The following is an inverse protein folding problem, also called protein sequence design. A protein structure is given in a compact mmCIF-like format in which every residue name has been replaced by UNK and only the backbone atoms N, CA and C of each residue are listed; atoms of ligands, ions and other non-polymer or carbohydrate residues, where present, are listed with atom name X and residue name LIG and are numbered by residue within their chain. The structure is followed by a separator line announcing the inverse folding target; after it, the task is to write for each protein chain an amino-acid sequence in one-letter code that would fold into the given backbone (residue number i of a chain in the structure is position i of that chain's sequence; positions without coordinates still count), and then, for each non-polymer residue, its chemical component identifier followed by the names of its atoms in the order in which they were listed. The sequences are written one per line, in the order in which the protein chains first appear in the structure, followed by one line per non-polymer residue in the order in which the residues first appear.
data_IF_949331459231
#
_entry.id   IF_949331459231
#
_cell.length_a   1.000
_cell.length_b   1.000
_cell.length_c   1.000
_cell.angle_alpha   90.00
_cell.angle_beta   90.00
_cell.angle_gamma   90.00
#
_symmetry.space_group_name_H-M   'P 1'
#
loop_
_entity.id
_entity.type
_entity.pdbx_description
1 polymer ?
#
# COMPACT_ATOMS: atom_id res chain seq x y z
N UNK A 1 1.11 31.05 -20.11
CA UNK A 1 0.95 29.81 -20.10
C UNK A 1 2.43 29.34 -20.35
N UNK A 2 3.31 29.01 -19.18
CA UNK A 2 4.74 29.25 -19.00
C UNK A 2 4.78 27.64 -19.35
N UNK A 3 5.06 27.53 -20.50
CA UNK A 3 5.68 25.92 -21.38
C UNK A 3 6.21 25.22 -19.69
N UNK A 4 5.94 24.17 -19.48
CA UNK A 4 6.44 23.14 -18.58
C UNK A 4 7.31 22.52 -19.74
N UNK A 5 8.44 23.15 -20.49
CA UNK A 5 9.46 22.15 -20.92
C UNK A 5 9.46 20.68 -20.24
N UNK A 6 8.61 19.58 -20.98
CA UNK A 6 8.50 18.69 -20.13
C UNK A 6 9.24 18.01 -21.90
N UNK A 7 10.28 18.78 -22.70
CA UNK A 7 11.18 18.44 -22.92
C UNK A 7 12.89 17.85 -22.98
N UNK A 8 12.60 17.97 -21.91
CA UNK A 8 13.95 17.14 -21.06
C UNK A 8 13.54 15.96 -21.02
N UNK A 9 13.60 15.08 -21.70
CA UNK A 9 13.51 13.56 -21.44
C UNK A 9 13.43 13.22 -20.10
N UNK A 10 12.94 11.74 -19.47
CA UNK A 10 13.64 11.53 -17.83
C UNK A 10 15.01 10.92 -17.96
N UNK A 11 15.58 11.43 -17.12
CA UNK A 11 17.20 11.01 -16.75
C UNK A 11 17.35 9.32 -16.68
N UNK A 12 18.45 8.97 -17.01
CA UNK A 12 18.52 7.73 -17.16
C UNK A 12 18.63 7.25 -15.55
N UNK A 13 18.55 7.97 -14.70
CA UNK A 13 18.57 7.83 -12.89
C UNK A 13 16.59 7.57 -12.86
N UNK A 14 16.20 8.99 -13.27
CA UNK A 14 14.40 8.73 -12.96
C UNK A 14 13.73 7.16 -14.06
N UNK A 15 14.42 6.94 -14.90
CA UNK A 15 13.80 5.52 -15.75
C UNK A 15 14.10 4.30 -14.67
N UNK A 16 15.30 4.44 -14.17
CA UNK A 16 15.84 3.13 -13.55
C UNK A 16 15.04 3.08 -11.95
N UNK A 17 14.37 4.69 -11.85
CA UNK A 17 13.79 4.60 -10.24
C UNK A 17 12.66 3.77 -10.42
N UNK A 18 11.63 4.46 -11.38
CA UNK A 18 10.63 4.23 -12.12
C UNK A 18 10.45 2.63 -12.25
N UNK A 19 11.40 1.87 -13.17
CA UNK A 19 11.53 0.54 -13.18
C UNK A 19 11.83 -0.03 -11.75
N UNK A 20 12.97 0.12 -10.72
CA UNK A 20 13.01 -0.07 -9.53
C UNK A 20 11.84 -0.51 -8.93
N UNK A 21 10.84 0.93 -8.74
CA UNK A 21 9.50 0.93 -7.78
C UNK A 21 8.64 -0.34 -8.09
N UNK A 22 8.10 -0.13 -9.78
CA UNK A 22 7.53 -1.36 -10.41
C UNK A 22 7.92 -3.02 -10.30
N UNK A 23 9.32 -2.57 -10.26
CA UNK A 23 9.93 -4.21 -9.90
C UNK A 23 9.66 -4.45 -8.46
N UNK A 24 9.52 -3.73 -7.46
CA UNK A 24 9.29 -4.01 -6.24
C UNK A 24 7.82 -4.28 -6.17
N UNK A 25 6.78 -3.36 -7.09
CA UNK A 25 5.61 -3.48 -6.63
C UNK A 25 5.23 -5.17 -7.10
N UNK A 26 5.42 -5.34 -7.95
CA UNK A 26 5.76 -6.74 -9.27
C UNK A 26 5.95 -7.79 -7.74
N UNK A 27 7.29 -7.91 -7.10
CA UNK A 27 8.15 -8.71 -6.44
C UNK A 27 6.97 -8.71 -4.86
N UNK A 28 6.66 -7.61 -4.85
CA UNK A 28 5.21 -7.81 -3.49
C UNK A 28 4.33 -8.84 -4.02
N UNK A 29 3.67 -8.14 -5.03
CA UNK A 29 2.47 -9.28 -5.10
C UNK A 29 2.91 -10.60 -6.02
N UNK A 30 3.89 -11.16 -6.35
CA UNK A 30 4.39 -12.32 -6.52
C UNK A 30 4.45 -13.11 -5.12
N UNK A 31 5.16 -12.55 -4.22
CA UNK A 31 5.03 -12.96 -2.67
C UNK A 31 3.69 -12.95 -2.47
N UNK A 32 2.95 -12.56 -2.51
CA UNK A 32 1.49 -12.42 -1.84
C UNK A 32 1.18 -13.66 -2.59
N UNK A 33 0.98 -13.76 -3.97
CA UNK A 33 0.53 -14.86 -4.80
C UNK A 33 0.76 -16.50 -4.33
N UNK A 34 2.26 -16.02 -3.62
CA UNK A 34 2.69 -16.83 -3.86
C UNK A 34 2.37 -17.67 -2.14
N UNK A 35 2.41 -16.68 -1.37
CA UNK A 35 1.96 -17.00 -0.55
C UNK A 35 0.15 -17.40 0.06
N UNK A 36 -0.43 -17.03 -1.45
CA UNK A 36 -2.22 -17.33 -0.98
C UNK A 36 -1.88 -18.70 -1.58
N UNK A 37 -1.35 -19.25 -2.39
CA UNK A 37 -1.16 -20.49 -3.26
C UNK A 37 -0.39 -21.54 -2.45
N UNK A 38 0.78 -21.15 -1.74
CA UNK A 38 1.22 -22.14 -0.65
C UNK A 38 -0.01 -22.02 0.69
N UNK A 39 -0.63 -20.89 1.11
CA UNK A 39 -1.83 -21.43 2.17
C UNK A 39 -2.67 -22.55 2.34
N UNK A 40 -2.67 -22.54 0.69
CA UNK A 40 -4.11 -23.79 0.66
C UNK A 40 -3.63 -25.17 0.67
N UNK A 41 -2.29 -25.52 0.49
CA UNK A 41 -1.72 -26.62 0.92
C UNK A 41 -1.32 -27.08 2.01
N UNK A 42 -1.77 -26.09 3.07
CA UNK A 42 -0.93 -26.30 4.83
C UNK A 42 -0.27 -25.05 5.07
N UNK A 43 -0.04 -24.15 6.55
CA UNK A 43 0.43 -23.68 6.95
C UNK A 43 1.86 -23.96 7.34
N UNK A 44 2.95 -23.00 7.12
CA UNK A 44 4.20 -23.62 7.26
C UNK A 44 5.24 -22.32 7.93
N UNK A 45 6.12 -22.11 8.84
CA UNK A 45 7.05 -21.12 9.98
C UNK A 45 7.48 -20.18 8.65
N UNK A 46 7.95 -20.54 7.52
CA UNK A 46 8.25 -19.65 6.36
C UNK A 46 7.32 -18.41 5.98
N UNK A 47 6.26 -18.95 5.73
CA UNK A 47 4.68 -18.36 5.59
C UNK A 47 5.02 -16.97 6.73
N UNK A 48 4.77 -17.29 7.71
CA UNK A 48 4.71 -16.47 8.64
C UNK A 48 5.90 -15.11 8.43
N UNK A 49 7.35 -15.51 8.11
CA UNK A 49 8.17 -14.75 7.74
C UNK A 49 8.00 -14.67 6.98
N UNK A 50 7.82 -14.84 5.97
CA UNK A 50 7.11 -14.14 4.54
C UNK A 50 5.98 -13.15 4.18
N UNK A 51 4.96 -13.60 5.06
CA UNK A 51 4.24 -12.35 5.80
C UNK A 51 4.35 -11.23 5.95
N UNK A 52 5.70 -11.73 7.22
CA UNK A 52 6.21 -10.29 7.66
C UNK A 52 6.84 -9.62 6.78
N UNK A 53 7.63 -9.91 5.84
CA UNK A 53 8.52 -9.57 4.87
C UNK A 53 7.65 -8.53 3.90
N UNK A 54 6.46 -8.74 3.25
CA UNK A 54 5.56 -8.44 2.78
C UNK A 54 4.96 -6.99 3.53
N UNK A 55 4.73 -7.67 4.72
CA UNK A 55 4.16 -6.28 5.56
C UNK A 55 5.21 -5.03 5.97
N UNK A 56 6.62 -5.44 5.91
CA UNK A 56 7.68 -4.81 6.26
C UNK A 56 7.64 -3.81 4.97
N UNK A 57 7.55 -4.48 3.73
CA UNK A 57 7.89 -3.56 2.51
C UNK A 57 6.84 -2.49 2.47
N UNK A 58 5.07 -3.52 2.87
CA UNK A 58 4.57 -2.57 2.25
C UNK A 58 4.58 -0.75 3.64
N UNK A 59 4.99 -0.94 4.67
CA UNK A 59 5.17 -0.11 5.40
C UNK A 59 6.06 0.62 4.94
N UNK A 60 7.51 0.03 4.56
CA UNK A 60 8.28 1.57 3.91
C UNK A 60 8.03 2.30 2.60
N UNK A 61 6.96 1.47 2.03
CA UNK A 61 6.17 1.83 0.53
C UNK A 61 5.26 3.27 0.93
N UNK A 62 5.02 2.47 2.01
CA UNK A 62 3.14 4.01 2.16
C UNK A 62 3.62 4.83 3.23
N UNK A 63 5.06 4.84 3.58
CA UNK A 63 5.85 5.87 4.42
C UNK A 63 5.99 6.73 2.94
N UNK A 64 6.77 6.49 2.11
CA UNK A 64 7.08 7.67 1.32
C UNK A 64 6.32 7.89 0.44
N UNK A 65 4.72 6.63 0.19
CA UNK A 65 3.87 7.46 -0.43
C UNK A 65 2.76 8.74 0.71
N UNK A 66 3.03 8.25 1.98
CA UNK A 66 2.24 9.64 2.66
C UNK A 66 2.82 10.67 2.96
N UNK A 67 4.36 10.40 3.05
CA UNK A 67 4.87 11.60 2.74
C UNK A 67 4.50 12.73 1.76
N UNK A 68 4.48 11.80 0.49
CA UNK A 68 4.17 12.93 -0.08
C UNK A 68 2.96 13.01 -0.31
N UNK A 69 1.65 13.22 -0.35
CA UNK A 69 0.45 13.34 0.30
C UNK A 69 0.49 14.69 1.76
N UNK A 70 0.70 14.42 2.36
CA UNK A 70 1.29 15.20 3.06
C UNK A 70 1.67 16.30 2.99
N UNK A 71 2.87 16.38 2.48
CA UNK A 71 4.10 17.59 1.60
C UNK A 71 2.60 18.58 0.40
N UNK A 72 1.69 17.51 -0.27
CA UNK A 72 1.32 18.08 -1.34
C UNK A 72 0.03 18.85 -0.60
N UNK A 73 -0.02 18.81 0.53
CA UNK A 73 -1.10 19.76 1.01
C UNK A 73 -0.26 20.83 1.85
N UNK A 74 0.29 20.29 2.54
CA UNK A 74 1.71 21.19 3.20
C UNK A 74 2.07 22.46 1.99
N UNK A 75 2.18 22.12 0.45
CA UNK A 75 2.53 23.32 -0.33
C UNK A 75 1.10 24.21 -0.95
N UNK A 76 -0.10 23.02 -0.68
CA UNK A 76 -0.97 23.88 -1.05
C UNK A 76 -2.05 24.37 -0.18
N UNK A 77 -1.70 24.57 0.69
CA UNK A 77 -2.36 25.40 1.76
C UNK A 77 -1.49 26.99 2.08
N UNK A 78 -0.29 27.09 1.40
CA UNK A 78 -0.08 28.37 0.68
C UNK A 78 0.06 28.34 -0.72
N UNK A 79 -0.30 27.90 -1.65
CA UNK A 79 -0.66 27.70 -2.74
C UNK A 79 -2.05 27.02 -3.55
N UNK A 80 -3.05 27.47 -2.85
CA UNK A 80 -4.46 27.04 -3.30
C UNK A 80 -5.03 27.00 -4.46
N UNK A 81 -4.44 27.97 -5.33
CA UNK A 81 -4.75 27.63 -7.36
C UNK A 81 -3.30 27.58 -7.82
N UNK A 82 -2.34 26.05 -7.33
CA UNK A 82 -1.59 26.32 -8.33
C UNK A 82 -1.31 24.38 -8.20
N UNK A 83 -0.98 23.94 -9.43
CA UNK A 83 -1.00 22.47 -9.07
C UNK A 83 -0.35 21.76 -7.83
N UNK A 84 -1.29 20.49 -8.03
CA UNK A 84 -0.07 20.05 -6.81
C UNK A 84 1.52 20.03 -6.62
N UNK A 85 2.35 20.26 -5.69
CA UNK A 85 3.76 19.72 -5.91
C UNK A 85 4.43 18.85 -5.69
N UNK A 86 4.80 18.02 -5.82
CA UNK A 86 6.07 17.07 -5.61
C UNK A 86 7.46 17.36 -5.11
N UNK A 87 7.61 16.49 -4.20
CA UNK A 87 9.43 16.47 -4.28
C UNK A 87 9.93 15.56 -5.38
N UNK A 88 11.40 16.36 -5.36
CA UNK A 88 12.26 16.20 -6.46
C UNK A 88 12.75 14.72 -6.68
N UNK A 89 12.03 13.91 -6.06
CA UNK A 89 12.39 12.07 -6.19
C UNK A 89 10.90 11.87 -6.47
N UNK A 90 9.97 12.19 -6.11
CA UNK A 90 8.66 11.90 -6.41
C UNK A 90 8.04 12.64 -7.94
N UNK A 91 8.55 13.69 -8.35
CA UNK A 91 8.86 14.14 -9.76
C UNK A 91 9.77 13.48 -10.56
N UNK A 92 10.81 12.79 -10.09
CA UNK A 92 11.59 12.24 -11.10
C UNK A 92 10.68 10.77 -10.88
N UNK A 93 10.71 10.15 -10.21
CA UNK A 93 9.57 8.77 -10.47
C UNK A 93 8.47 8.99 -11.44
N UNK A 94 7.80 10.43 -11.61
CA UNK A 94 6.61 10.39 -11.92
C UNK A 94 7.11 10.35 -13.97
N UNK A 95 8.44 11.56 -14.21
CA UNK A 95 9.06 11.49 -15.28
C UNK A 95 9.58 10.55 -15.98
N UNK A 96 10.33 9.60 -14.86
CA UNK A 96 10.12 7.93 -15.63
C UNK A 96 9.33 7.05 -15.93
N UNK A 97 7.78 7.49 -15.45
CA UNK A 97 6.91 6.55 -15.47
C UNK A 97 6.17 7.18 -17.09
N UNK A 98 6.62 8.31 -16.79
CA UNK A 98 6.17 9.49 -18.03
C UNK A 98 6.64 8.82 -19.25
N UNK A 99 7.61 8.08 -19.68
CA UNK A 99 8.70 7.46 -20.96
C UNK A 99 7.83 6.50 -21.61
N UNK A 100 6.48 5.67 -20.53
CA UNK A 100 5.40 4.83 -21.87
C UNK A 100 4.98 5.47 -22.73
N UNK A 101 4.39 6.71 -22.47
CA UNK A 101 3.91 7.81 -23.15
C UNK A 101 4.37 9.32 -23.44
N UNK A 102 4.67 10.02 -23.89
CA UNK A 102 5.22 10.92 -23.54
C UNK A 102 4.18 12.43 -24.13
N UNK A 103 3.36 12.06 -25.25
CA UNK A 103 2.10 12.59 -25.66
C UNK A 103 0.81 12.79 -24.34
N UNK A 104 1.57 12.06 -23.01
CA UNK A 104 0.26 12.58 -22.48
C UNK A 104 1.25 12.73 -21.04
N UNK A 105 1.38 13.56 -20.57
CA UNK A 105 2.08 14.38 -19.55
C UNK A 105 1.39 14.03 -17.99
N UNK A 106 0.17 13.46 -18.09
CA UNK A 106 -0.35 13.17 -16.65
C UNK A 106 -0.43 11.20 -16.28
N UNK A 107 0.02 10.88 -17.25
CA UNK A 107 0.22 9.02 -17.48
C UNK A 107 1.69 8.76 -16.31
N UNK A 108 2.38 9.37 -16.29
CA UNK A 108 3.39 9.13 -15.36
C UNK A 108 3.52 9.20 -14.16
N UNK A 109 2.15 10.58 -13.60
CA UNK A 109 1.55 10.17 -12.15
C UNK A 109 0.79 8.87 -12.23
N UNK A 110 -0.36 9.32 -12.76
CA UNK A 110 -1.18 7.91 -12.73
C UNK A 110 -0.75 6.98 -12.22
N UNK A 111 0.27 6.14 -13.44
CA UNK A 111 1.45 5.25 -13.04
C UNK A 111 1.97 5.36 -11.70
N UNK A 112 2.61 6.43 -11.27
CA UNK A 112 3.17 6.27 -10.17
C UNK A 112 2.29 6.15 -8.65
N UNK A 113 1.11 6.61 -8.76
CA UNK A 113 0.40 6.36 -7.62
C UNK A 113 -0.51 5.41 -7.67
N UNK A 114 -0.35 4.75 -9.14
CA UNK A 114 -0.97 3.08 -9.01
C UNK A 114 0.08 2.15 -8.17
N UNK A 115 1.43 2.27 -8.58
CA UNK A 115 1.98 1.56 -7.93
C UNK A 115 2.68 1.69 -6.40
N UNK A 116 2.07 2.78 -5.82
CA UNK A 116 2.50 3.43 -4.65
C UNK A 116 1.41 2.70 -4.16
N UNK A 117 0.42 2.91 -4.13
CA UNK A 117 -0.83 2.15 -3.81
C UNK A 117 -1.26 0.51 -4.00
N UNK A 118 -0.81 0.37 -4.99
CA UNK A 118 -0.76 -1.14 -5.25
C UNK A 118 0.78 -1.90 -4.17
N UNK A 119 1.76 -1.31 -3.76
CA UNK A 119 2.66 -1.92 -2.41
C UNK A 119 1.94 -1.91 -1.57
N UNK A 120 1.30 -0.20 -1.08
CA UNK A 120 -0.02 -0.06 0.12
C UNK A 120 -0.03 -1.31 0.18
N UNK A 121 -1.24 -1.88 -0.58
CA UNK A 121 -2.26 -2.51 -0.61
C UNK A 121 -1.59 -4.37 -0.66
N UNK A 122 -0.76 -4.22 -1.01
CA UNK A 122 -0.02 -5.85 -0.65
C UNK A 122 0.70 -5.75 0.82
N UNK A 123 1.29 -5.34 1.08
CA UNK A 123 1.26 -4.61 2.50
C UNK A 123 0.21 -5.11 3.56
N UNK A 124 -1.00 -4.80 3.29
CA UNK A 124 -2.32 -4.82 3.96
C UNK A 124 -2.25 -6.30 3.83
N UNK A 125 -2.85 -6.80 2.26
CA UNK A 125 -3.01 -8.12 2.06
C UNK A 125 -1.97 -9.06 2.82
N UNK A 126 -0.84 -8.41 3.27
CA UNK A 126 -0.35 -9.34 4.17
C UNK A 126 -0.36 -9.57 5.55
N UNK A 127 -0.86 -8.48 5.92
CA UNK A 127 -1.56 -8.56 7.38
C UNK A 127 -2.72 -9.44 7.41
N UNK A 128 -3.73 -9.44 6.19
CA UNK A 128 -4.83 -10.16 5.75
C UNK A 128 -4.46 -11.77 5.95
N UNK A 129 -3.33 -12.01 5.17
CA UNK A 129 -2.63 -13.67 5.13
C UNK A 129 -2.24 -13.93 6.42
N UNK A 130 -1.17 -13.49 7.13
CA UNK A 130 -0.92 -13.60 8.21
C UNK A 130 -1.42 -13.99 9.29
N UNK A 131 -2.52 -13.49 9.56
CA UNK A 131 -4.09 -13.37 10.88
C UNK A 131 -5.04 -14.03 10.08
N UNK A 132 -4.83 -15.16 8.76
CA UNK A 132 -5.58 -15.63 8.59
C UNK A 132 -7.08 -17.07 9.05
N UNK A 133 -5.88 -17.60 9.91
CA UNK A 133 -6.37 -18.82 10.86
C UNK A 133 -6.72 -17.58 12.17
N UNK A 134 -5.96 -16.93 12.35
CA UNK A 134 -6.79 -16.43 14.10
C UNK A 134 -8.16 -15.38 13.91
N UNK A 135 -9.07 -16.14 13.80
CA UNK A 135 -10.20 -15.77 13.77
C UNK A 135 -10.90 -14.34 14.17
N UNK A 136 -10.44 -14.30 15.50
CA UNK A 136 -11.22 -13.69 16.79
C UNK A 136 -9.50 -12.28 16.67
N UNK A 137 -8.99 -12.25 15.84
CA UNK A 137 -7.68 -11.53 15.93
C UNK A 137 -8.28 -9.89 15.66
N UNK A 138 -7.90 -9.13 16.14
CA UNK A 138 -8.72 -7.71 15.84
C UNK A 138 -7.43 -7.09 15.09
N UNK A 139 -6.39 -7.89 14.80
CA UNK A 139 -4.96 -7.87 14.00
C UNK A 139 -5.87 -8.06 12.12
N UNK A 140 -6.49 -8.86 12.21
CA UNK A 140 -7.64 -9.43 10.96
C UNK A 140 -8.48 -8.91 10.50
N UNK A 141 -9.32 -8.17 11.75
CA UNK A 141 -10.18 -7.48 11.22
C UNK A 141 -10.05 -6.26 10.68
N UNK A 142 -8.82 -5.55 11.99
CA UNK A 142 -8.35 -4.07 10.82
C UNK A 142 -7.42 -4.34 9.69
N UNK A 143 -7.07 -5.94 8.81
CA UNK A 143 -6.11 -5.59 7.80
C UNK A 143 -7.30 -5.53 6.83
N UNK A 144 -8.45 -6.89 7.20
CA UNK A 144 -9.44 -6.95 6.06
C UNK A 144 -10.04 -5.87 5.42
N UNK A 145 -10.36 -5.01 6.58
CA UNK A 145 -11.14 -3.53 6.16
C UNK A 145 -10.08 -3.03 5.76
N UNK A 146 -8.79 -2.56 6.07
CA UNK A 146 -7.41 -2.09 5.01
C UNK A 146 -7.63 -2.49 3.50
N UNK A 147 -7.32 -3.90 3.49
CA UNK A 147 -7.66 -4.37 1.75
C UNK A 147 -8.91 -4.14 1.22
N UNK A 148 -9.98 -3.90 1.61
CA UNK A 148 -11.46 -3.45 1.54
C UNK A 148 -11.22 -1.88 1.33
N UNK A 149 -10.97 -0.90 1.40
CA UNK A 149 -10.94 0.40 1.73
C UNK A 149 -9.49 0.65 0.81
N UNK A 150 -8.53 0.20 1.10
CA UNK A 150 -7.36 0.22 -0.37
C UNK A 150 -8.11 -0.03 -1.45
N UNK A 151 -8.53 -1.00 -1.74
CA UNK A 151 -8.63 -1.88 -2.84
C UNK A 151 -9.74 -1.43 -3.49
N UNK A 152 -10.52 -0.55 -3.13
CA UNK A 152 -11.75 0.22 -4.11
C UNK A 152 -10.73 1.67 -4.19
N UNK A 153 -9.45 2.35 -3.38
CA UNK A 153 -8.67 3.60 -3.82
C UNK A 153 -7.74 2.96 -5.05
N UNK A 154 -7.26 1.89 -4.80
CA UNK A 154 -6.25 0.65 -6.01
C UNK A 154 -7.57 1.29 -7.17
N UNK A 155 -8.24 0.51 -7.17
CA UNK A 155 -9.76 0.14 -8.24
C UNK A 155 -9.05 1.66 -9.28
N UNK A 156 -9.78 2.92 -8.00
CA UNK A 156 -9.76 3.83 -8.54
C UNK A 156 -8.77 4.54 -8.81
N UNK A 157 -7.33 4.53 -9.03
CA UNK A 157 -6.17 4.49 -9.66
C UNK A 157 -5.94 3.64 -11.04
N UNK A 158 -6.78 2.19 -10.87
CA UNK A 158 -6.52 1.89 -12.11
C UNK A 158 -7.59 2.59 -13.64
N UNK A 159 -8.71 3.11 -12.40
CA UNK A 159 -9.86 3.99 -13.76
C UNK A 159 -9.05 5.31 -14.16
N UNK A 160 -8.33 5.56 -13.35
CA UNK A 160 -7.53 7.12 -13.72
C UNK A 160 -6.50 6.68 -14.90
N UNK A 161 -5.34 5.82 -14.42
CA UNK A 161 -4.34 5.15 -15.88
C UNK A 161 -5.31 4.82 -16.85
N UNK A 162 -6.05 3.73 -16.84
CA UNK A 162 -6.59 3.19 -17.94
C UNK A 162 -7.17 4.30 -18.27
N UNK A 163 -7.60 5.68 -18.41
CA UNK A 163 -8.80 6.60 -18.99
C UNK A 163 -7.72 7.29 -19.57
N UNK A 164 -6.72 7.61 -18.98
CA UNK A 164 -5.40 8.45 -19.34
C UNK A 164 -4.96 7.72 -20.46
N UNK A 165 -4.37 6.58 -20.12
CA UNK A 165 -3.61 5.79 -21.29
C UNK A 165 -4.38 5.68 -22.35
N UNK A 166 -5.60 5.75 -22.20
CA UNK A 166 -6.71 5.91 -23.42
C UNK A 166 -6.65 6.90 -24.53
N UNK A 167 -6.40 8.09 -23.64
CA UNK A 167 -6.25 9.25 -24.39
C UNK A 167 -7.90 9.99 -23.81
N UNK A 168 -8.15 9.88 -23.01
CA UNK A 168 -9.55 10.50 -22.24
C UNK A 168 -8.73 11.16 -21.09
N UNK A 169 -9.88 12.15 -20.60
CA UNK A 169 -9.99 12.67 -19.26
C UNK A 169 -9.76 11.84 -18.05
N UNK A 170 -8.95 11.85 -16.97
CA UNK A 170 -8.83 10.82 -16.24
C UNK A 170 -10.59 10.94 -15.16
N UNK A 171 -10.99 9.46 -15.37
CA UNK A 171 -12.30 9.01 -14.76
C UNK A 171 -11.23 8.41 -13.64
N UNK A 172 -12.39 8.76 -12.15
CA UNK A 172 -12.44 8.58 -11.27
C UNK A 172 -13.06 9.08 -10.14
N UNK A 173 -13.16 8.59 -8.46
CA UNK A 173 -13.75 9.20 -7.35
C UNK A 173 -13.40 11.09 -7.33
N UNK A 174 -12.14 10.84 -7.50
CA UNK A 174 -11.19 12.05 -7.47
C UNK A 174 -11.07 13.34 -8.86
N UNK A 175 -11.97 12.82 -9.71
CA UNK A 175 -12.13 13.90 -10.69
C UNK A 175 -13.75 13.86 -10.94
N UNK A 176 -14.44 13.77 -10.02
CA UNK A 176 -15.99 13.35 -10.31
C UNK A 176 -16.36 12.50 -11.86
N UNK A 177 -15.40 11.48 -11.95
CA UNK A 177 -15.96 10.74 -12.84
C UNK A 177 -15.69 11.27 -13.95
N UNK A 178 -14.68 12.35 -14.08
CA UNK A 178 -14.01 13.31 -14.88
C UNK A 178 -15.15 14.66 -15.82
N UNK A 179 -15.93 14.96 -14.67
CA UNK A 179 -16.97 15.97 -14.93
C UNK A 179 -16.18 17.21 -14.07
N UNK A 180 -15.33 17.08 -13.36
CA UNK A 180 -14.36 18.18 -12.98
C UNK A 180 -13.39 19.09 -14.28
N UNK A 181 -13.96 20.35 -14.59
CA UNK A 181 -12.87 20.84 -15.20
C UNK A 181 -11.41 21.11 -15.12
N UNK A 182 -10.35 21.31 -15.94
CA UNK A 182 -9.27 20.87 -15.52
C UNK A 182 -9.22 22.49 -15.18
N UNK A 183 -8.08 22.60 -13.87
CA UNK A 183 -7.52 24.21 -13.15
C UNK A 183 -7.85 23.84 -11.28
N UNK A 184 -7.97 24.49 -10.76
CA UNK A 184 -7.69 24.79 -9.36
C UNK A 184 -8.69 24.00 -8.40
N UNK A 185 -9.78 23.41 -9.09
CA UNK A 185 -10.82 23.25 -8.53
C UNK A 185 -10.59 21.82 -8.88
N UNK A 186 -10.02 21.20 -10.10
CA UNK A 186 -9.70 19.88 -9.65
C UNK A 186 -8.57 19.63 -9.18
N UNK A 187 -7.54 20.45 -8.79
CA UNK A 187 -6.34 20.17 -8.61
C UNK A 187 -6.62 19.75 -6.70
N UNK A 188 -7.31 21.18 -6.34
CA UNK A 188 -7.87 20.77 -4.63
C UNK A 188 -8.58 19.76 -4.37
N UNK A 189 -9.60 19.53 -5.44
CA UNK A 189 -10.18 18.36 -4.49
C UNK A 189 -9.45 16.78 -4.98
N UNK A 190 -8.33 17.08 -5.96
CA UNK A 190 -7.49 15.38 -6.43
C UNK A 190 -6.72 15.44 -4.63
N UNK A 191 -5.77 16.65 -4.77
CA UNK A 191 -5.00 16.45 -3.58
C UNK A 191 -5.86 16.28 -1.71
N UNK A 192 -6.91 16.90 -1.46
CA UNK A 192 -7.97 16.11 -0.43
C UNK A 192 -8.69 14.86 -0.60
N UNK A 193 -8.81 14.53 -1.51
CA UNK A 193 -9.19 12.93 -1.92
C UNK A 193 -8.33 12.05 -1.61
N UNK A 194 -7.41 12.25 -2.32
CA UNK A 194 -6.58 10.98 -2.41
C UNK A 194 -5.35 11.11 -0.89
N UNK A 195 -4.98 12.25 -0.27
CA UNK A 195 -5.01 12.86 1.52
C UNK A 195 -5.64 12.06 2.24
N UNK A 196 -6.90 11.99 1.86
CA UNK A 196 -7.86 11.78 3.30
C UNK A 196 -8.27 10.15 3.06
N UNK A 197 -7.99 9.64 2.04
CA UNK A 197 -7.90 7.93 1.67
C UNK A 197 -6.65 7.84 2.19
N UNK A 198 -5.18 8.14 1.56
CA UNK A 198 -3.99 7.82 2.39
C UNK A 198 -4.00 8.06 3.98
N UNK A 199 -4.35 8.92 4.42
CA UNK A 199 -4.68 9.36 5.82
C UNK A 199 -5.76 7.95 6.47
N UNK A 200 -6.97 7.41 6.09
CA UNK A 200 -7.96 6.61 6.97
C UNK A 200 -6.62 5.38 6.55
N UNK A 201 -6.52 4.91 5.32
CA UNK A 201 -5.87 3.59 5.15
C UNK A 201 -4.58 3.26 5.87
N UNK A 202 -3.62 4.70 5.99
CA UNK A 202 -2.46 4.52 6.97
C UNK A 202 -3.44 4.53 8.79
N UNK A 203 -4.04 5.22 8.67
CA UNK A 203 -4.47 4.78 10.68
C UNK A 203 -5.24 3.19 10.64
N UNK A 204 -5.81 2.64 9.59
CA UNK A 204 -6.35 1.52 9.39
C UNK A 204 -5.06 0.66 9.88
N UNK A 205 -4.13 0.96 8.82
CA UNK A 205 -2.71 -0.07 8.94
C UNK A 205 -1.86 0.03 9.90
N UNK A 206 -1.66 0.90 10.77
CA UNK A 206 -0.52 1.54 11.77
C UNK A 206 -1.75 0.58 12.77
N UNK A 207 -3.23 0.80 13.25
CA UNK A 207 -3.83 -0.20 14.00
C UNK A 207 -4.27 -1.45 14.21
N UNK A 208 -3.79 -2.21 12.57
CA UNK A 208 -4.09 -3.40 12.14
C UNK A 208 -2.69 -4.17 12.85
N UNK A 209 -1.58 -2.93 13.04
CA UNK A 209 0.23 -3.28 13.29
C UNK A 209 -0.09 -3.20 14.38
N UNK A 210 -0.72 -2.64 15.21
CA UNK A 210 -0.92 -2.43 17.04
C UNK A 210 -1.17 -3.82 17.19
N UNK A 211 -2.15 -4.03 16.32
CA UNK A 211 -2.89 -5.20 17.19
C UNK A 211 -2.33 -6.74 16.40
N UNK A 212 -1.29 -7.07 15.50
CA UNK A 212 -0.84 -7.87 14.86
C UNK A 212 0.75 -8.10 15.74
N UNK A 213 1.05 -6.69 16.51
CA UNK A 213 2.50 -6.93 17.10
C UNK A 213 1.89 -7.60 18.94
N UNK A 214 0.71 -6.75 19.22
CA UNK A 214 0.26 -7.49 20.56
C UNK A 214 -0.41 -8.85 20.63
N UNK A 215 -0.79 -9.08 19.77
CA UNK A 215 -1.55 -10.72 18.94
C UNK A 215 -0.51 -11.66 18.22
N UNK A 216 0.76 -11.47 18.38
CA UNK A 216 1.78 -12.16 17.63
C UNK A 216 2.28 -13.11 18.19
N UNK A 217 1.94 -13.53 18.74
CA UNK A 217 2.62 -14.81 19.85
C UNK A 217 1.44 -15.91 19.40
N UNK A 218 0.01 -15.68 19.43
CA UNK A 218 -1.48 -16.01 19.16
C UNK A 218 -1.70 -16.62 17.82
N UNK A 219 -0.70 -15.07 17.24
CA UNK A 219 -0.95 -15.82 15.56
C UNK A 219 0.26 -16.72 14.98
N UNK A 220 1.53 -16.47 15.30
CA UNK A 220 2.66 -17.62 15.52
C UNK A 220 2.45 -18.92 15.95
N UNK A 221 1.74 -19.04 16.86
CA UNK A 221 1.34 -20.52 17.17
C UNK A 221 0.67 -20.93 16.24
N UNK A 222 -0.08 -20.68 15.07
CA UNK A 222 -1.31 -20.88 14.01
C UNK A 222 -0.26 -21.37 12.95
N UNK A 223 0.92 -20.99 12.92
CA UNK A 223 2.24 -21.49 11.59
C UNK A 223 3.09 -22.37 12.36
N UNK A 224 2.80 -23.13 13.46
CA UNK A 224 4.06 -24.03 14.37
C UNK A 224 3.31 -25.28 13.66
N UNK A 225 4.57 -26.19 13.56
CA UNK A 225 4.15 -27.93 13.31
C UNK A 225 3.64 -28.57 14.01
N UNK A 226 2.98 -29.62 14.31
CA UNK A 226 2.65 -30.23 15.69
C UNK A 226 3.22 -30.71 16.37
N UNK A 227 4.86 -30.95 15.82
CA UNK A 227 5.92 -31.09 16.77
C UNK A 227 6.38 -30.48 17.96
N UNK A 228 6.01 -29.35 16.95
CA UNK A 228 6.49 -27.99 17.80
C UNK A 228 5.75 -27.39 18.76
N UNK A 229 4.36 -27.64 18.18
CA UNK A 229 2.92 -27.31 19.46
C UNK A 229 3.53 -28.52 20.73
N UNK A 230 3.84 -29.87 20.18
CA UNK A 230 4.27 -30.82 21.13
C UNK A 230 5.16 -30.21 22.35
N UNK A 231 6.28 -29.48 21.79
CA UNK A 231 7.29 -29.90 22.29
C UNK A 231 7.32 -28.86 23.24
N UNK A 232 6.82 -27.86 22.97
CA UNK A 232 5.91 -26.47 23.78
C UNK A 232 5.42 -26.83 24.94
N UNK A 233 4.21 -27.67 24.81
CA UNK A 233 3.57 -28.24 25.69
C UNK A 233 4.63 -29.22 27.33
N UNK A 234 5.21 -30.03 26.27
CA UNK A 234 5.96 -30.72 27.45
C UNK A 234 7.61 -30.10 28.14
N UNK A 235 7.75 -28.75 27.15
CA UNK A 235 8.42 -27.92 28.06
C UNK A 235 7.52 -27.19 29.04
N UNK A 236 6.44 -26.83 29.24
CA UNK A 236 5.93 -26.12 30.21
C UNK A 236 5.35 -27.13 31.26
N UNK A 237 6.84 -26.53 32.49
CA UNK A 237 6.82 -27.09 33.78
C UNK A 237 5.41 -27.43 34.20
N UNK A 238 4.88 -28.53 34.52
CA UNK A 238 3.75 -28.70 35.52
C UNK A 238 4.02 -27.69 37.27
N UNK A 239 3.90 -26.83 36.80
CA UNK A 239 3.96 -25.61 37.53
C UNK A 239 2.45 -25.76 38.76
N UNK A 240 3.11 -26.02 39.55
CA UNK A 240 2.02 -26.96 41.03
C UNK A 240 0.74 -26.21 40.58
N UNK A 241 -0.10 -26.85 40.07
CA UNK A 241 -1.68 -26.36 39.98
C UNK A 241 -1.95 -26.27 41.74
N UNK A 242 -2.38 -25.03 42.04
CA UNK A 242 -2.79 -24.66 43.26
C UNK A 242 -3.35 -25.71 44.33
N UNK A 243 -2.74 -26.40 45.10
CA UNK A 243 -4.07 -27.55 45.83
C UNK A 243 -4.86 -26.72 46.63
N UNK A 244 -6.07 -27.08 46.24
CA UNK A 244 -7.22 -26.50 46.58
C UNK A 244 -6.99 -26.72 47.88
N UNK A 245 -7.22 -25.27 48.83
CA UNK A 245 -6.92 -25.11 50.13
C UNK A 245 -8.83 -25.27 50.41
N UNK A 246 -9.23 -26.11 51.34
CA UNK A 246 -10.48 -26.54 52.00
C UNK A 246 -10.75 -25.43 53.11
#
# INVERSE_FOLDING_TARGET
MENMHHGAGATGWEIAGAIAMLSWMVVMWAAVAVLIVAMRRGVRPWMYRGSLGVIGLGVLAQIGHFQEHVLQVGYWLGHPNSPAWMTPWGTGLANGFGQVDTSKPTLGMEILHLAGNFQFLAGLVGVALITHRALASKARKWGRMGVLMQGIHGLEHIALTVSVALGAKAIGLSTWFGLLDPGPGLWTYRVWWHFGANVVGTTIFVLALIHLWRERATIEATFRTPSERSATIAETPATSLPVPVR
#
